data_IF_256704678227
#
_entry.id   IF_256704678227
#
_cell.length_a   1.000
_cell.length_b   1.000
_cell.length_c   1.000
_cell.angle_alpha   90.00
_cell.angle_beta   90.00
_cell.angle_gamma   90.00
#
_symmetry.space_group_name_H-M   'P 1'
#
loop_
_entity.id
_entity.type
_entity.pdbx_description
1 polymer ?
#
# COMPACT_ATOMS: atom_id res chain seq x y z
N UNK A 1 12.80 -22.85 10.34
CA UNK A 1 12.07 -22.37 11.17
C UNK A 1 11.23 -20.90 10.43
N UNK A 2 9.70 -20.94 10.72
CA UNK A 2 9.08 -19.82 9.69
C UNK A 2 9.83 -18.95 9.52
N UNK A 3 10.32 -18.23 8.18
CA UNK A 3 10.52 -16.59 8.17
C UNK A 3 9.55 -16.57 7.97
N UNK A 4 8.93 -15.66 9.28
CA UNK A 4 7.86 -14.71 9.31
C UNK A 4 7.92 -13.66 7.92
N UNK A 5 6.82 -13.06 7.34
CA UNK A 5 6.86 -12.27 6.50
C UNK A 5 7.49 -10.74 7.28
N UNK A 6 8.30 -9.92 6.44
CA UNK A 6 8.69 -8.88 7.32
C UNK A 6 8.19 -7.43 6.71
N UNK A 7 7.10 -6.25 7.10
CA UNK A 7 6.83 -5.67 6.50
C UNK A 7 7.44 -4.28 7.25
N UNK A 8 7.50 -3.08 6.62
CA UNK A 8 7.98 -1.95 6.89
C UNK A 8 7.21 -1.11 6.52
N UNK A 9 6.44 0.04 7.46
CA UNK A 9 5.73 1.10 6.56
C UNK A 9 6.79 2.19 7.53
N UNK A 10 6.24 3.66 6.26
CA UNK A 10 6.65 5.11 6.69
C UNK A 10 5.55 5.55 7.18
N UNK A 11 5.38 6.32 7.63
CA UNK A 11 4.36 6.58 8.13
C UNK A 11 4.44 8.11 8.81
N UNK A 12 3.15 8.81 9.10
CA UNK A 12 3.11 9.39 10.75
C UNK A 12 3.46 9.61 11.94
N UNK A 13 4.10 10.10 13.07
CA UNK A 13 4.44 9.41 14.25
C UNK A 13 3.26 9.03 15.12
N UNK A 14 2.38 9.49 14.90
CA UNK A 14 0.58 9.10 15.57
C UNK A 14 -0.07 7.94 14.65
N UNK A 15 0.59 7.41 13.90
CA UNK A 15 0.23 6.09 13.30
C UNK A 15 -1.44 5.68 12.75
N UNK A 16 -2.16 7.57 12.70
CA UNK A 16 -3.22 7.85 12.11
C UNK A 16 -3.10 7.29 10.45
N UNK A 17 -1.99 6.99 9.55
CA UNK A 17 -2.44 7.40 8.64
C UNK A 17 -2.61 5.59 7.80
N UNK A 18 -2.34 5.26 6.99
CA UNK A 18 -2.82 4.03 6.04
C UNK A 18 -2.15 3.38 6.23
N UNK A 19 -1.22 3.32 5.73
CA UNK A 19 0.01 2.41 5.63
C UNK A 19 0.14 1.85 7.61
N UNK A 20 0.02 2.48 8.25
CA UNK A 20 0.09 2.53 9.57
C UNK A 20 -0.88 1.27 10.07
N UNK A 21 -2.20 1.67 9.54
CA UNK A 21 -3.50 0.43 9.84
C UNK A 21 -3.16 -0.42 9.70
N UNK A 22 -2.47 -0.77 8.10
CA UNK A 22 -2.07 -1.84 7.70
C UNK A 22 -1.38 -2.78 8.28
N UNK A 23 -0.09 -2.02 8.88
CA UNK A 23 1.23 -2.12 9.85
C UNK A 23 0.32 -2.80 11.38
N UNK A 24 -0.32 -2.53 11.76
CA UNK A 24 -0.91 -2.70 13.17
C UNK A 24 -1.42 -4.23 12.34
N UNK A 25 -2.83 -4.54 11.54
CA UNK A 25 -3.02 -5.42 11.17
C UNK A 25 -2.17 -6.51 10.78
N UNK A 26 -1.02 -6.44 10.30
CA UNK A 26 0.03 -7.04 10.34
C UNK A 26 0.33 -7.97 11.36
N UNK A 27 0.51 -7.09 12.08
CA UNK A 27 0.87 -8.13 13.75
C UNK A 27 0.12 -8.86 13.99
N UNK A 28 -1.37 -9.02 13.93
CA UNK A 28 -2.30 -10.13 14.65
C UNK A 28 -2.15 -11.26 13.78
N UNK A 29 -1.28 -11.20 12.07
CA UNK A 29 -1.05 -12.20 11.28
C UNK A 29 0.15 -12.68 11.63
N UNK A 30 1.18 -12.34 12.50
CA UNK A 30 2.03 -12.92 12.44
C UNK A 30 3.47 -12.52 12.02
N UNK A 31 2.98 -10.78 11.29
CA UNK A 31 4.12 -10.35 10.56
C UNK A 31 5.27 -9.67 11.16
N UNK A 32 6.75 -9.65 11.23
CA UNK A 32 7.41 -8.53 12.19
C UNK A 32 7.52 -7.17 11.21
N UNK A 33 7.28 -6.20 11.81
CA UNK A 33 7.03 -5.31 11.80
C UNK A 33 7.49 -3.78 11.78
N UNK A 34 7.93 -2.99 11.25
CA UNK A 34 8.38 -2.15 11.63
C UNK A 34 8.16 -0.59 11.10
N UNK A 35 8.04 0.22 12.07
CA UNK A 35 7.50 1.29 11.88
C UNK A 35 8.39 2.65 11.55
N UNK A 36 8.78 3.25 10.65
CA UNK A 36 9.58 4.16 10.45
C UNK A 36 8.99 5.80 10.66
N UNK A 37 9.22 6.66 11.28
CA UNK A 37 9.07 8.36 11.28
C UNK A 37 9.96 8.90 11.46
N UNK A 38 9.13 9.72 11.59
CA UNK A 38 10.23 11.02 12.76
C UNK A 38 10.40 10.75 13.61
N UNK A 39 11.64 11.40 14.19
CA UNK A 39 12.15 10.85 16.01
C UNK A 39 11.30 11.92 16.41
N UNK A 40 11.17 11.76 17.68
CA UNK A 40 10.91 12.29 18.82
C UNK A 40 10.11 13.51 18.99
N UNK A 41 11.69 14.25 18.86
CA UNK A 41 12.42 15.97 18.85
C UNK A 41 12.12 16.91 18.04
N UNK A 42 11.07 16.30 16.52
CA UNK A 42 11.12 16.90 15.86
C UNK A 42 10.09 16.78 14.98
N UNK A 43 9.33 17.81 14.20
CA UNK A 43 8.33 17.71 13.72
C UNK A 43 8.29 17.00 12.27
N UNK A 44 7.09 16.19 12.09
CA UNK A 44 7.22 15.27 10.84
C UNK A 44 7.22 16.29 9.61
N UNK A 45 6.61 17.05 9.20
CA UNK A 45 6.70 18.13 8.25
C UNK A 45 7.88 18.58 7.82
N UNK A 46 9.05 18.84 8.85
CA UNK A 46 10.31 19.46 8.54
C UNK A 46 11.48 18.06 9.49
N UNK A 47 10.83 16.41 8.82
CA UNK A 47 12.43 15.92 9.66
C UNK A 47 13.31 15.84 8.96
N UNK A 48 14.29 15.28 9.34
CA UNK A 48 15.45 15.12 8.97
C UNK A 48 15.12 13.92 8.05
N UNK A 49 14.73 13.41 6.82
CA UNK A 49 14.71 12.45 6.03
C UNK A 49 15.95 11.99 5.26
N UNK A 50 17.43 12.57 6.29
CA UNK A 50 18.27 12.45 5.31
C UNK A 50 19.01 11.27 6.48
N UNK A 51 18.77 11.32 7.82
CA UNK A 51 19.15 10.57 8.85
C UNK A 51 18.34 9.07 8.66
N UNK A 52 17.79 8.61 8.04
CA UNK A 52 16.85 7.49 7.74
C UNK A 52 17.87 6.40 7.16
N UNK A 53 18.48 5.55 7.76
CA UNK A 53 18.99 4.61 6.91
C UNK A 53 17.96 3.56 6.64
N UNK A 54 17.61 4.01 5.71
CA UNK A 54 16.61 2.91 4.77
C UNK A 54 17.31 2.08 4.67
N UNK A 55 18.59 1.40 4.21
CA UNK A 55 19.10 0.14 3.96
C UNK A 55 19.20 -1.09 4.82
N UNK A 56 19.34 -0.16 6.16
CA UNK A 56 19.50 -0.89 7.27
C UNK A 56 17.81 -1.52 8.02
N UNK A 57 17.03 -0.41 7.49
CA UNK A 57 15.55 -0.52 7.61
C UNK A 57 15.04 -1.81 6.56
N UNK A 58 15.45 -1.82 6.04
CA UNK A 58 14.82 -2.91 4.59
C UNK A 58 15.10 -3.71 4.19
N UNK A 59 16.31 -3.87 5.33
CA UNK A 59 17.03 -5.41 5.04
C UNK A 59 16.51 -6.56 5.53
N UNK A 60 15.88 -7.03 4.36
CA UNK A 60 15.49 -9.13 4.53
C UNK A 60 14.22 -8.33 4.60
N UNK A 61 13.75 -7.06 4.31
CA UNK A 61 11.76 -6.95 3.99
C UNK A 61 11.52 -7.69 2.86
N UNK A 62 9.97 -7.91 2.94
CA UNK A 62 8.74 -8.70 2.13
C UNK A 62 8.35 -7.39 1.35
N UNK A 63 7.66 -6.36 2.49
CA UNK A 63 6.69 -5.44 2.14
C UNK A 63 7.72 -3.83 2.33
N UNK A 64 7.19 -2.97 1.54
CA UNK A 64 7.78 -1.44 1.96
C UNK A 64 6.35 -1.05 1.96
N UNK A 65 5.40 -0.56 2.86
CA UNK A 65 3.92 0.08 2.60
C UNK A 65 3.92 1.87 2.92
N UNK A 66 3.75 2.66 1.62
CA UNK A 66 3.79 3.90 1.79
C UNK A 66 2.02 4.28 1.70
N UNK A 67 1.58 5.51 2.46
CA UNK A 67 0.34 5.69 1.96
C UNK A 67 0.33 7.21 1.06
N UNK A 68 -0.40 7.25 0.40
CA UNK A 68 -0.55 8.24 -0.70
C UNK A 68 -0.73 9.22 -0.08
N UNK A 69 -1.14 9.74 0.88
CA UNK A 69 -0.97 11.23 1.55
C UNK A 69 -0.27 11.96 2.45
N UNK A 70 0.73 10.85 2.43
CA UNK A 70 2.10 11.34 2.79
C UNK A 70 2.94 12.47 2.36
N UNK A 71 3.03 12.47 1.17
CA UNK A 71 3.41 13.68 0.10
C UNK A 71 2.77 14.83 0.65
N UNK A 72 1.86 15.20 0.91
CA UNK A 72 0.94 16.43 1.64
C UNK A 72 1.37 16.98 3.17
N UNK A 73 2.11 16.35 3.95
CA UNK A 73 2.37 16.46 5.20
C UNK A 73 3.84 17.56 5.48
N UNK A 74 4.24 17.47 4.31
CA UNK A 74 5.35 18.42 4.22
C UNK A 74 6.42 18.14 2.79
N UNK A 75 7.79 18.56 2.50
CA UNK A 75 8.43 18.78 1.96
C UNK A 75 9.36 16.95 2.60
N UNK A 76 9.97 17.19 4.27
CA UNK A 76 11.23 16.40 4.04
C UNK A 76 9.87 14.98 3.92
N UNK A 77 8.51 14.84 4.59
CA UNK A 77 8.25 13.39 4.75
C UNK A 77 7.71 12.95 3.09
N UNK A 78 7.41 13.93 2.46
CA UNK A 78 7.71 13.61 0.62
C UNK A 78 9.07 13.15 0.10
N UNK A 79 10.03 13.64 0.31
CA UNK A 79 11.02 12.91 0.35
C UNK A 79 12.01 11.56 0.80
N UNK A 80 11.39 11.77 2.23
CA UNK A 80 11.52 10.31 2.55
C UNK A 80 11.09 9.19 2.10
N UNK A 81 9.58 9.69 1.84
CA UNK A 81 8.50 8.97 1.02
C UNK A 81 9.08 7.91 -0.60
N UNK A 82 9.42 8.97 -0.99
CA UNK A 82 9.96 8.89 -2.35
C UNK A 82 11.63 8.17 -1.98
N UNK A 83 12.31 8.05 -1.50
CA UNK A 83 13.55 8.02 -0.67
C UNK A 83 13.49 6.21 -0.29
N UNK A 84 12.46 6.36 0.45
CA UNK A 84 11.97 4.52 1.14
C UNK A 84 11.81 3.56 -0.35
N UNK A 85 10.80 4.22 -1.24
CA UNK A 85 10.39 3.32 -2.63
C UNK A 85 11.89 3.17 -3.27
N UNK A 86 12.88 3.78 -3.56
CA UNK A 86 14.30 3.32 -4.02
C UNK A 86 14.62 3.15 -3.41
N UNK A 87 15.22 3.03 -2.20
CA UNK A 87 15.98 1.96 -1.63
C UNK A 87 14.44 0.78 -1.48
N UNK A 88 13.79 0.79 -1.15
CA UNK A 88 13.16 -0.79 -1.61
C UNK A 88 13.43 -1.68 -2.73
N UNK A 89 13.23 -0.98 -3.71
CA UNK A 89 13.46 -1.49 -5.06
C UNK A 89 15.41 -1.77 -5.17
N UNK A 90 16.31 -1.83 -4.65
CA UNK A 90 17.30 -1.85 -4.28
C UNK A 90 18.26 -2.79 -3.69
N UNK A 91 17.12 -3.09 -2.33
CA UNK A 91 16.84 -4.00 -1.26
C UNK A 91 16.39 -5.33 -1.57
N UNK A 92 15.33 -5.14 -2.88
CA UNK A 92 14.73 -6.18 -3.33
C UNK A 92 13.68 -6.55 -2.48
N UNK A 93 13.40 -5.50 -1.74
CA UNK A 93 11.40 -5.12 -1.02
C UNK A 93 10.57 -4.77 -1.91
N UNK A 94 9.03 -5.21 -2.00
CA UNK A 94 8.18 -4.99 -2.87
C UNK A 94 7.50 -3.63 -2.22
N UNK A 95 7.12 -2.60 -2.99
CA UNK A 95 6.60 -1.58 -2.32
C UNK A 95 5.07 -1.94 -2.76
N UNK A 96 4.46 -1.76 -1.55
CA UNK A 96 2.59 -0.81 -1.62
C UNK A 96 2.12 -0.30 -1.38
N UNK A 97 1.86 0.40 -2.02
CA UNK A 97 1.10 1.42 -1.97
C UNK A 97 -0.61 1.86 -1.71
N UNK A 98 -1.09 2.25 -0.76
CA UNK A 98 -2.23 2.22 0.01
C UNK A 98 -2.76 3.74 -0.55
N UNK A 99 -3.72 3.95 -1.40
CA UNK A 99 -4.35 5.00 -1.71
C UNK A 99 -5.48 5.52 -1.28
N UNK A 100 -5.84 6.11 -0.61
CA UNK A 100 -6.94 7.37 0.46
C UNK A 100 -7.45 8.33 0.48
N UNK A 101 -8.54 8.96 0.59
CA UNK A 101 -8.90 10.22 0.45
C UNK A 101 -8.25 10.68 1.27
N UNK A 102 -7.53 11.67 1.75
CA UNK A 102 -6.61 12.95 1.92
C UNK A 102 -7.71 13.56 2.87
N UNK A 103 -7.34 14.16 4.09
CA UNK A 103 -8.13 14.83 4.98
C UNK A 103 -8.78 16.10 4.45
N UNK A 104 -8.11 16.87 3.25
CA UNK A 104 -9.33 17.54 2.57
C UNK A 104 -9.15 16.69 1.38
N UNK A 105 -10.55 16.61 1.34
CA UNK A 105 -10.28 15.67 -0.23
C UNK A 105 -10.09 16.62 -1.78
N UNK A 106 -10.06 18.21 -1.55
CA UNK A 106 -9.80 18.76 -3.04
C UNK A 106 -8.15 18.08 -2.82
N UNK A 107 -7.27 17.58 -2.25
CA UNK A 107 -5.97 17.55 -2.57
C UNK A 107 -5.74 15.99 -3.41
N UNK A 108 -6.67 15.42 -3.44
CA UNK A 108 -6.76 13.76 -4.01
C UNK A 108 -6.15 14.15 -5.42
N UNK A 109 -6.22 14.86 -6.30
CA UNK A 109 -5.16 15.40 -7.40
C UNK A 109 -3.91 15.32 -7.04
N UNK A 110 -3.24 16.02 -6.18
CA UNK A 110 -1.72 15.96 -5.45
C UNK A 110 -1.09 14.76 -5.07
N UNK A 111 -2.06 14.02 -4.19
CA UNK A 111 -1.82 12.53 -3.67
C UNK A 111 -1.52 11.56 -4.67
N UNK A 112 -2.85 11.77 -5.64
CA UNK A 112 -2.60 10.88 -6.78
C UNK A 112 -1.72 10.67 -7.95
N UNK A 113 -1.47 12.19 -8.57
CA UNK A 113 -0.23 12.95 -9.12
C UNK A 113 1.07 12.32 -8.88
N UNK A 114 0.78 12.47 -7.28
CA UNK A 114 2.37 11.80 -6.53
C UNK A 114 2.74 10.28 -7.23
N UNK A 115 1.68 9.66 -6.80
CA UNK A 115 1.55 8.16 -6.57
C UNK A 115 1.98 7.79 -8.87
N UNK A 116 0.85 8.44 -9.45
CA UNK A 116 0.86 8.86 -10.63
C UNK A 116 2.66 8.38 -11.31
N UNK A 117 3.49 9.19 -10.84
CA UNK A 117 4.69 9.28 -11.26
C UNK A 117 5.69 8.16 -10.67
N UNK A 118 5.65 7.69 -9.80
CA UNK A 118 6.21 6.60 -9.30
C UNK A 118 5.70 5.01 -9.51
N UNK A 119 4.42 5.02 -10.36
CA UNK A 119 3.48 3.94 -10.06
C UNK A 119 4.39 2.67 -10.72
N UNK A 120 4.82 2.95 -11.67
CA UNK A 120 6.38 1.77 -11.83
C UNK A 120 7.39 1.12 -10.35
N UNK A 121 7.20 1.44 -9.81
CA UNK A 121 8.07 1.24 -8.41
C UNK A 121 6.66 0.52 -8.02
N UNK A 122 5.48 0.44 -7.94
CA UNK A 122 4.81 -0.22 -7.13
C UNK A 122 4.59 -1.68 -7.56
N UNK A 123 4.69 -2.15 -6.65
CA UNK A 123 4.46 -4.26 -6.95
C UNK A 123 3.12 -4.31 -6.38
N UNK A 124 2.38 -3.56 -5.43
CA UNK A 124 0.94 -3.80 -5.19
C UNK A 124 0.10 -2.07 -5.05
N UNK A 125 -0.62 -1.94 -5.51
CA UNK A 125 -1.58 -0.53 -5.35
C UNK A 125 -2.76 -1.04 -5.04
N UNK A 126 -2.64 -0.47 -3.91
CA UNK A 126 -4.01 -0.71 -2.77
C UNK A 126 -4.91 0.70 -3.50
N UNK A 127 -6.03 0.74 -4.13
CA UNK A 127 -6.81 1.43 -3.92
C UNK A 127 -7.80 1.64 -2.82
N UNK A 128 -8.36 2.47 -1.43
CA UNK A 128 -9.26 2.66 -0.88
C UNK A 128 -10.98 2.49 -1.64
N UNK A 129 -12.06 1.83 -1.36
CA UNK A 129 -13.05 2.37 -2.23
C UNK A 129 -13.92 3.72 -2.20
N UNK A 130 -13.80 4.19 -1.21
CA UNK A 130 -14.03 5.89 -1.54
C UNK A 130 -13.10 6.68 -2.33
N UNK A 131 -12.03 6.03 -2.39
CA UNK A 131 -10.96 6.85 -3.58
C UNK A 131 -10.85 6.16 -4.92
N UNK A 132 -12.30 5.45 -5.04
CA UNK A 132 -12.27 4.68 -6.67
C UNK A 132 -12.69 6.03 -7.11
N UNK A 133 -14.02 6.61 -6.68
CA UNK A 133 -14.85 6.98 -7.45
C UNK A 133 -14.15 8.78 -8.26
N UNK A 134 -13.42 9.29 -6.77
CA UNK A 134 -12.75 10.27 -7.44
C UNK A 134 -11.51 9.96 -8.04
N UNK A 135 -10.65 9.16 -8.32
CA UNK A 135 -9.79 9.29 -9.02
C UNK A 135 -10.71 8.91 -10.68
N UNK A 136 -11.23 7.61 -10.82
CA UNK A 136 -12.43 7.54 -12.05
C UNK A 136 -12.34 8.32 -12.84
N UNK A 137 -12.45 9.96 -11.92
CA UNK A 137 -13.04 11.62 -12.20
C UNK A 137 -12.03 12.05 -12.81
N UNK A 138 -10.80 11.69 -12.15
CA UNK A 138 -9.46 12.29 -12.14
C UNK A 138 -8.89 11.81 -13.90
N UNK A 139 -8.92 10.25 -14.05
CA UNK A 139 -8.27 9.59 -14.93
C UNK A 139 -9.30 9.75 -16.63
N UNK A 140 -10.66 10.23 -16.21
CA UNK A 140 -11.70 9.84 -17.21
C UNK A 140 -12.06 8.25 -17.57
N UNK A 141 -12.04 7.35 -16.18
CA UNK A 141 -12.34 6.27 -16.57
C UNK A 141 -13.58 6.19 -15.95
N UNK A 142 -14.10 4.96 -16.62
CA UNK A 142 -15.61 4.17 -15.85
C UNK A 142 -15.12 3.82 -14.33
N UNK A 143 -15.66 3.41 -13.23
CA UNK A 143 -15.58 3.16 -12.04
C UNK A 143 -14.99 1.21 -12.52
N UNK A 144 -15.64 0.62 -12.45
CA UNK A 144 -15.71 -0.68 -12.92
C UNK A 144 -14.48 -1.01 -13.74
N UNK A 145 -13.97 -0.22 -14.54
CA UNK A 145 -12.77 -0.57 -15.44
C UNK A 145 -11.65 0.03 -14.60
N UNK A 146 -11.30 1.19 -13.95
CA UNK A 146 -10.66 1.99 -13.04
C UNK A 146 -9.37 0.58 -12.59
N UNK A 147 -9.42 -0.33 -11.69
CA UNK A 147 -8.65 -1.23 -11.40
C UNK A 147 -7.54 -1.52 -12.42
N UNK A 148 -8.44 -1.94 -13.64
CA UNK A 148 -8.04 -2.72 -14.86
C UNK A 148 -7.32 -2.22 -15.48
N UNK A 149 -7.80 -0.63 -15.78
CA UNK A 149 -7.03 0.42 -16.80
C UNK A 149 -5.87 0.92 -15.71
N UNK A 150 -5.59 1.52 -14.69
CA UNK A 150 -4.52 1.44 -13.84
C UNK A 150 -3.84 0.35 -13.83
N UNK A 151 -3.72 -0.54 -13.81
CA UNK A 151 -3.35 -2.02 -13.86
C UNK A 151 -2.71 -1.99 -15.25
N UNK A 152 -2.99 -1.72 -16.15
CA UNK A 152 -2.48 -2.09 -18.02
C UNK A 152 -1.39 -0.91 -18.21
N UNK A 153 -1.84 0.34 -18.06
CA UNK A 153 -1.57 1.53 -18.33
C UNK A 153 -0.10 1.95 -17.30
N UNK A 154 -0.21 1.65 -16.15
CA UNK A 154 0.76 1.69 -15.08
C UNK A 154 1.34 0.83 -15.15
N UNK A 155 1.31 -0.45 -15.59
CA UNK A 155 2.17 -1.59 -15.59
C UNK A 155 2.03 -2.31 -14.30
N UNK A 156 1.51 -1.79 -13.37
CA UNK A 156 1.78 -2.21 -11.68
C UNK A 156 1.08 -3.72 -12.16
N UNK A 157 1.63 -5.21 -11.06
CA UNK A 157 1.69 -6.14 -10.94
C UNK A 157 0.31 -6.36 -10.45
N UNK A 158 -0.10 -5.89 -9.20
CA UNK A 158 -1.30 -6.35 -8.42
C UNK A 158 -1.59 -4.62 -8.46
N UNK A 159 -3.17 -4.50 -8.86
CA UNK A 159 -3.90 -3.29 -8.40
C UNK A 159 -5.21 -4.03 -7.82
N UNK A 160 -5.35 -3.64 -6.31
CA UNK A 160 -6.94 -4.41 -5.85
C UNK A 160 -7.82 -3.30 -4.93
N UNK A 161 -8.33 -3.57 -4.35
CA UNK A 161 -9.46 -3.16 -3.41
C UNK A 161 -10.71 -4.09 -2.81
N UNK A 162 -10.90 -3.26 -1.28
CA UNK A 162 -11.60 -4.18 -0.67
C UNK A 162 -13.06 -3.61 -0.03
N UNK A 163 -14.04 -3.59 -0.47
CA UNK A 163 -15.34 -3.20 -0.33
C UNK A 163 -15.89 -3.89 0.93
N UNK A 164 -15.80 -3.37 2.09
CA UNK A 164 -16.46 -3.75 3.71
C UNK A 164 -18.08 -3.95 3.74
N UNK A 165 -18.60 -2.91 2.64
CA UNK A 165 -19.72 -3.16 2.94
C UNK A 165 -20.40 -3.90 2.06
N UNK A 166 -20.12 -4.98 1.13
CA UNK A 166 -20.73 -5.72 0.70
C UNK A 166 -19.25 -7.23 0.86
N UNK A 167 -18.54 -7.15 1.48
CA UNK A 167 -17.63 -7.94 2.04
C UNK A 167 -16.90 -8.36 0.84
N UNK A 168 -16.42 -7.22 -0.23
CA UNK A 168 -15.97 -8.06 -1.60
C UNK A 168 -14.63 -7.82 -1.92
N UNK A 169 -13.91 -8.46 -2.65
CA UNK A 169 -12.13 -8.42 -2.88
C UNK A 169 -12.27 -8.32 -4.30
N UNK A 170 -11.75 -7.11 -4.55
CA UNK A 170 -11.18 -7.18 -6.36
C UNK A 170 -9.58 -6.76 -6.45
N UNK A 171 -9.10 -7.69 -7.52
CA UNK A 171 -7.57 -8.36 -7.56
C UNK A 171 -7.90 -7.96 -9.16
N UNK A 172 -6.70 -7.01 -9.86
CA UNK A 172 -6.33 -7.35 -10.96
C UNK A 172 -4.67 -7.48 -10.98
N UNK A 173 -4.44 -8.59 -11.56
CA UNK A 173 -3.28 -8.91 -11.75
C UNK A 173 -2.55 -9.48 -13.74
N UNK A 174 -1.74 -9.77 -13.75
CA UNK A 174 -0.98 -10.02 -14.55
C UNK A 174 -1.73 -11.34 -15.74
N UNK A 175 -2.29 -12.40 -14.77
CA UNK A 175 -2.87 -13.21 -15.07
C UNK A 175 -4.85 -13.58 -15.74
N UNK A 176 -5.00 -12.55 -15.13
CA UNK A 176 -6.70 -11.90 -14.76
C UNK A 176 -6.96 -11.26 -13.46
N UNK A 177 -8.19 -11.22 -13.61
CA UNK A 177 -9.00 -10.29 -12.09
C UNK A 177 -9.52 -11.29 -11.54
N UNK A 178 -9.48 -11.28 -9.99
CA UNK A 178 -10.31 -11.75 -8.54
C UNK A 178 -11.32 -10.82 -8.24
N UNK A 179 -12.36 -11.47 -8.14
CA UNK A 179 -13.43 -11.26 -7.17
C UNK A 179 -13.99 -12.31 -6.39
N UNK A 180 -13.78 -11.91 -4.91
CA UNK A 180 -14.23 -12.70 -4.07
C UNK A 180 -15.26 -12.10 -3.18
N UNK A 181 -16.03 -12.80 -2.39
CA UNK A 181 -16.69 -12.44 -1.19
C UNK A 181 -15.83 -12.98 -0.17
N UNK A 182 -15.42 -12.51 0.84
CA UNK A 182 -14.07 -12.76 2.10
C UNK A 182 -15.12 -12.76 3.38
N UNK A 183 -15.31 -13.58 4.25
CA UNK A 183 -16.01 -13.74 5.05
C UNK A 183 -15.69 -13.07 6.29
N UNK A 184 -16.35 -12.92 7.44
CA UNK A 184 -16.17 -11.71 8.45
C UNK A 184 -16.07 -10.50 7.77
N UNK A 185 -16.17 -9.97 6.81
CA UNK A 185 -16.44 -8.52 6.71
C UNK A 185 -15.29 -7.93 6.96
N UNK A 186 -14.07 -8.16 7.07
CA UNK A 186 -12.58 -6.89 7.40
C UNK A 186 -12.61 -5.78 6.87
N UNK A 187 -11.87 -4.78 8.32
CA UNK A 187 -11.93 -3.63 7.55
C UNK A 187 -11.18 -3.76 6.16
N UNK A 188 -10.82 -2.51 5.26
CA UNK A 188 -10.01 -2.84 4.15
C UNK A 188 -8.28 -3.05 4.34
N UNK A 189 -7.99 -2.20 5.76
CA UNK A 189 -6.82 -2.39 5.97
C UNK A 189 -6.47 -3.60 6.76
N UNK A 190 -6.99 -4.32 7.23
CA UNK A 190 -7.10 -5.82 7.75
C UNK A 190 -7.03 -6.59 6.83
N UNK A 191 -7.93 -6.68 5.63
CA UNK A 191 -7.89 -7.27 4.64
C UNK A 191 -6.41 -7.41 3.47
N UNK A 192 -6.36 -5.99 3.25
CA UNK A 192 -4.99 -5.71 2.99
C UNK A 192 -3.82 -6.55 3.92
N UNK A 193 -3.27 -6.70 4.88
CA UNK A 193 -2.13 -6.89 5.76
C UNK A 193 -2.65 -8.32 5.74
N UNK A 194 -3.66 -9.22 5.60
CA UNK A 194 -3.57 -10.27 5.83
C UNK A 194 -3.14 -10.88 4.04
N UNK A 195 -3.51 -9.99 3.07
CA UNK A 195 -3.82 -10.33 1.78
C UNK A 195 -2.06 -10.42 1.94
N UNK A 196 -0.95 -9.41 2.33
CA UNK A 196 0.15 -8.97 2.00
C UNK A 196 0.56 -10.76 2.92
N UNK A 197 0.23 -10.31 3.72
CA UNK A 197 1.36 -11.74 4.67
C UNK A 197 0.66 -13.34 4.26
N UNK A 198 -0.05 -13.43 3.47
CA UNK A 198 -0.50 -14.84 2.49
C UNK A 198 0.38 -14.94 0.90
N UNK A 199 0.75 -13.60 0.14
CA UNK A 199 0.69 -13.89 -0.96
C UNK A 199 2.59 -14.29 -0.83
N UNK A 200 3.31 -13.95 -0.07
CA UNK A 200 5.03 -14.92 -0.38
C UNK A 200 4.52 -16.35 -0.16
N UNK A 201 3.29 -16.63 0.57
CA UNK A 201 3.53 -18.18 0.75
C UNK A 201 2.67 -19.18 -0.32
N UNK A 202 1.38 -18.07 -1.02
CA UNK A 202 0.75 -19.11 -1.89
C UNK A 202 1.26 -18.60 -3.32
N UNK A 203 2.56 -17.90 -3.79
CA UNK A 203 2.88 -17.50 -4.72
C UNK A 203 2.06 -16.47 -5.84
N UNK A 204 3.09 -15.50 -6.99
CA UNK A 204 2.08 -14.91 -7.78
C UNK A 204 1.01 -15.02 -8.83
N UNK A 205 1.08 -16.63 -8.86
CA UNK A 205 0.25 -17.09 -10.03
C UNK A 205 -0.99 -16.95 -9.44
N UNK A 206 -1.96 -17.21 -10.72
CA UNK A 206 -3.47 -16.87 -10.55
C UNK A 206 -3.96 -17.77 -9.02
N UNK A 207 -3.79 -18.68 -8.87
CA UNK A 207 -4.17 -19.66 -7.99
C UNK A 207 -3.55 -18.89 -6.60
N UNK A 208 -2.25 -18.60 -6.27
CA UNK A 208 -1.88 -18.08 -5.24
C UNK A 208 -2.12 -16.78 -4.79
N UNK A 209 -2.88 -16.01 -6.29
CA UNK A 209 -3.24 -14.28 -5.69
C UNK A 209 -4.83 -14.90 -5.06
N UNK A 210 -5.65 -15.81 -5.50
CA UNK A 210 -6.74 -16.64 -5.78
C UNK A 210 -7.15 -17.21 -4.05
N UNK A 211 -5.93 -17.62 -3.39
CA UNK A 211 -5.31 -17.81 -2.37
C UNK A 211 -5.64 -17.17 -0.93
N UNK A 212 -4.69 -16.26 -1.70
CA UNK A 212 -4.51 -15.20 -0.77
C UNK A 212 -5.84 -13.89 -0.42
N UNK A 213 -6.23 -13.84 -1.35
CA UNK A 213 -7.34 -13.10 -1.82
C UNK A 213 -8.87 -13.66 -0.72
N UNK A 214 -8.96 -14.70 -0.34
CA UNK A 214 -9.51 -15.53 0.01
C UNK A 214 -9.36 -15.61 1.70
N UNK A 215 -8.58 -14.91 2.06
CA UNK A 215 -7.83 -14.84 3.59
C UNK A 215 -8.31 -14.31 4.52
N UNK A 216 -9.30 -15.30 5.55
CA UNK A 216 -9.69 -15.33 6.54
C UNK A 216 -9.23 -14.41 8.20
#
# INVERSE_FOLDING_TARGET
MASGVRIVAFGRPDRTDAASRVLHHAIASGAETTHVSSSDNEEFHSMDHGSIDWREVLDSTNWLINSSNIVLDGESPRMAWAASMIFAELEGSKTVMVVTIPDNPGDIGQSWGAVISKIRQIQVLFIDPEAIAPISKIEGIEEGDLLTQIRLKGMVPIVCTFDASSGVAMVEHSTGSVKLEVEGKPSPSEWLSRFLCKLPETGPGADGIRKATAVE
#
